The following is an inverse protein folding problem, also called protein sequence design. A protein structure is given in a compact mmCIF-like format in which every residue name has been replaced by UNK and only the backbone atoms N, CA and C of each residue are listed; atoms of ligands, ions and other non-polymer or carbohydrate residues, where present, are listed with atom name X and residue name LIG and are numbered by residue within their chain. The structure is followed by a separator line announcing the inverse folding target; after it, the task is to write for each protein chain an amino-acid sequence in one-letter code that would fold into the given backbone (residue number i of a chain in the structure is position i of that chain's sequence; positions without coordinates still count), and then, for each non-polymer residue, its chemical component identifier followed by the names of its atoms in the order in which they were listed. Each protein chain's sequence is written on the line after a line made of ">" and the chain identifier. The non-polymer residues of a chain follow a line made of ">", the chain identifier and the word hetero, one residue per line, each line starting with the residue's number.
data_IF_466424110634
#
_entry.id   IF_466424110634
#
_cell.length_a   1.000
_cell.length_b   1.000
_cell.length_c   1.000
_cell.angle_alpha   90.00
_cell.angle_beta   90.00
_cell.angle_gamma   90.00
#
_symmetry.space_group_name_H-M   'P 1'
#
loop_
_entity.id
_entity.type
_entity.pdbx_description
1 polymer ?
#
# COMPACT_ATOMS: atom_id res chain seq x y z
N UNK A 1 16.28 -14.11 -5.56
CA UNK A 1 15.82 -12.88 -4.76
C UNK A 1 15.04 -12.68 -5.35
N UNK A 2 13.37 -12.36 -4.96
CA UNK A 2 12.51 -11.99 -5.27
C UNK A 2 12.58 -10.49 -5.02
N UNK A 3 12.85 -9.61 -6.42
CA UNK A 3 12.63 -8.28 -6.19
C UNK A 3 11.46 -6.97 -5.44
N UNK A 4 11.97 -5.83 -4.84
CA UNK A 4 10.50 -5.32 -4.00
C UNK A 4 9.85 -4.72 -5.06
N UNK A 5 8.87 -4.88 -5.10
CA UNK A 5 7.96 -4.47 -6.82
C UNK A 5 7.86 -3.08 -6.45
N UNK A 6 8.06 -2.26 -7.82
CA UNK A 6 7.81 -0.97 -7.26
C UNK A 6 6.48 -0.58 -7.92
N UNK A 7 5.74 0.66 -7.40
CA UNK A 7 4.50 0.86 -7.52
C UNK A 7 4.51 1.46 -8.99
N UNK A 8 3.64 0.98 -9.80
CA UNK A 8 2.95 1.70 -11.25
C UNK A 8 2.60 3.23 -11.42
N UNK A 9 2.13 3.80 -10.36
CA UNK A 9 1.97 5.00 -10.40
C UNK A 9 3.19 6.28 -9.65
N UNK A 10 3.97 5.83 -9.49
CA UNK A 10 4.88 6.68 -8.60
C UNK A 10 6.24 6.18 -8.53
N UNK A 11 6.74 4.73 -9.14
CA UNK A 11 8.06 4.16 -9.23
C UNK A 11 8.58 3.89 -7.74
N UNK A 12 8.17 4.29 -6.59
CA UNK A 12 8.93 3.96 -5.68
C UNK A 12 8.86 2.76 -5.04
N UNK A 13 9.69 2.17 -4.61
CA UNK A 13 9.52 0.73 -4.14
C UNK A 13 8.41 0.48 -3.36
N UNK A 14 7.57 -0.55 -3.29
CA UNK A 14 6.45 -0.77 -2.01
C UNK A 14 6.64 -1.66 -0.80
N UNK A 15 5.77 -1.75 0.09
CA UNK A 15 6.66 -2.00 1.80
C UNK A 15 5.47 -2.97 1.88
N UNK A 16 5.89 -4.26 2.43
CA UNK A 16 4.65 -5.32 2.51
C UNK A 16 3.47 -4.99 3.81
N UNK A 17 2.81 -5.20 3.73
CA UNK A 17 1.68 -4.65 4.96
C UNK A 17 0.94 -6.06 5.23
N UNK A 18 0.93 -5.78 6.27
CA UNK A 18 0.13 -7.29 7.05
C UNK A 18 -1.24 -7.42 6.91
N UNK A 19 -1.93 -8.25 6.60
CA UNK A 19 -3.29 -8.60 6.23
C UNK A 19 -4.04 -8.40 7.53
N UNK A 20 -4.78 -7.91 8.15
CA UNK A 20 -5.49 -8.29 9.30
C UNK A 20 -5.85 -9.48 9.39
N UNK A 21 -6.18 -10.28 10.46
CA UNK A 21 -6.59 -11.88 10.39
C UNK A 21 -8.18 -11.90 10.22
N UNK A 22 -8.96 -10.71 10.25
CA UNK A 22 -10.59 -10.61 10.13
C UNK A 22 -10.49 -9.85 9.00
N UNK A 23 -9.77 -9.75 8.12
CA UNK A 23 -10.40 -9.14 6.38
C UNK A 23 -10.31 -10.29 5.54
N UNK A 24 -11.13 -10.03 4.64
CA UNK A 24 -11.66 -10.68 3.34
C UNK A 24 -9.95 -11.29 2.35
N UNK A 25 -8.97 -11.02 2.61
CA UNK A 25 -7.90 -11.27 1.93
C UNK A 25 -6.93 -12.22 2.58
N UNK A 26 -6.84 -13.78 1.71
CA UNK A 26 -5.93 -15.17 2.07
C UNK A 26 -4.40 -14.44 2.12
N UNK A 27 -3.97 -13.72 2.00
CA UNK A 27 -2.51 -13.09 1.81
C UNK A 27 -1.60 -12.89 3.33
N UNK A 28 -0.97 -13.65 3.77
CA UNK A 28 -0.29 -13.45 4.69
C UNK A 28 0.29 -11.41 4.75
N UNK A 29 0.47 -11.19 3.54
CA UNK A 29 1.35 -9.45 3.71
C UNK A 29 0.64 -9.24 1.91
N UNK A 30 0.70 -7.80 1.57
CA UNK A 30 0.24 -7.73 0.73
C UNK A 30 1.47 -6.40 0.39
N UNK A 31 1.65 -6.43 -1.31
CA UNK A 31 2.73 -5.14 -1.38
C UNK A 31 1.49 -3.59 -0.95
N UNK A 32 2.01 -2.94 -0.87
CA UNK A 32 1.50 -1.35 -0.34
C UNK A 32 2.63 -0.04 -0.81
N UNK A 33 1.52 0.80 -1.69
CA UNK A 33 2.43 2.13 -1.81
C UNK A 33 2.54 2.90 -0.36
N UNK A 34 2.76 3.36 0.45
CA UNK A 34 2.98 4.08 1.34
C UNK A 34 3.61 5.49 0.76
N UNK A 35 4.02 5.83 -0.52
CA UNK A 35 4.58 7.09 -0.78
C UNK A 35 2.97 7.93 -0.65
N UNK A 36 3.41 9.43 0.26
CA UNK A 36 2.06 9.93 0.18
C UNK A 36 2.03 11.15 -0.79
N UNK A 37 3.31 11.28 -1.80
CA UNK A 37 3.08 11.72 -2.70
C UNK A 37 2.80 11.08 -4.43
N UNK A 38 2.64 10.01 -4.51
CA UNK A 38 2.04 8.99 -4.91
C UNK A 38 0.84 9.88 -5.73
N UNK A 39 0.89 10.16 -7.10
CA UNK A 39 -0.32 10.36 -7.66
C UNK A 39 -1.60 9.68 -7.56
N UNK A 40 -1.40 8.21 -7.61
CA UNK A 40 -2.60 7.39 -7.35
C UNK A 40 -3.16 7.58 -6.48
N UNK A 41 -2.86 8.27 -4.97
CA UNK A 41 -3.49 8.28 -3.36
C UNK A 41 -3.44 9.75 -3.61
N UNK A 42 -2.97 10.60 -4.23
CA UNK A 42 -3.83 12.05 -3.82
C UNK A 42 -4.63 12.37 -4.57
N UNK A 43 -4.56 11.95 -5.93
CA UNK A 43 -6.10 11.72 -6.73
C UNK A 43 -7.22 11.29 -6.29
N UNK A 44 -6.70 10.65 -5.01
CA UNK A 44 -7.96 9.43 -4.75
C UNK A 44 -8.74 10.14 -3.79
N UNK A 45 -8.39 10.65 -3.00
CA UNK A 45 -9.02 11.87 -2.17
C UNK A 45 -9.77 12.74 -2.41
N UNK A 46 -9.27 13.72 -3.69
CA UNK A 46 -10.31 14.90 -4.66
C UNK A 46 -11.48 13.63 -5.15
N UNK A 47 -11.29 12.46 -5.80
CA UNK A 47 -12.11 11.87 -6.07
C UNK A 47 -13.42 11.45 -5.37
N UNK A 48 -12.92 11.01 -4.08
CA UNK A 48 -13.61 10.87 -3.42
C UNK A 48 -14.77 11.50 -2.51
N UNK A 49 -14.32 12.90 -2.40
CA UNK A 49 -14.72 13.95 -1.78
C UNK A 49 -15.22 14.75 -3.30
N UNK A 50 -15.12 14.90 -4.41
CA UNK A 50 -16.08 15.24 -5.13
C UNK A 50 -17.44 13.80 -6.16
N UNK A 51 -16.79 12.92 -5.58
CA UNK A 51 -17.89 12.21 -6.09
C UNK A 51 -19.02 11.61 -5.11
N UNK A 52 -18.30 11.27 -3.73
CA UNK A 52 -19.10 10.89 -2.96
C UNK A 52 -18.97 11.70 -1.65
N UNK A 53 -18.79 12.89 -1.82
CA UNK A 53 -19.01 13.62 -0.08
C UNK A 53 -17.72 12.87 0.79
N UNK A 54 -16.90 11.86 0.67
CA UNK A 54 -16.27 11.26 1.62
C UNK A 54 -14.79 11.48 1.55
N UNK A 55 -14.30 12.09 2.92
CA UNK A 55 -12.90 12.42 3.59
C UNK A 55 -12.17 10.85 2.92
N UNK A 56 -11.93 10.15 1.86
CA UNK A 56 -11.18 9.06 2.12
C UNK A 56 -10.44 9.37 0.89
N UNK A 57 -9.48 8.18 0.52
CA UNK A 57 -8.35 7.77 -0.35
C UNK A 57 -8.30 6.03 -0.76
N UNK A 58 -7.65 5.98 -1.36
CA UNK A 58 -7.00 4.33 -1.45
C UNK A 58 -5.30 4.59 -1.84
N UNK A 59 -4.73 3.59 -1.39
CA UNK A 59 -2.97 3.02 -1.63
C UNK A 59 -3.11 2.13 -2.65
N UNK A 60 -2.08 2.15 -3.57
CA UNK A 60 -1.97 0.86 -4.59
C UNK A 60 -1.94 -0.36 -3.73
N UNK A 61 -2.30 -1.78 -4.03
CA UNK A 61 -1.61 -2.68 -3.56
C UNK A 61 -1.25 -3.56 -4.22
N UNK A 62 -0.75 -4.75 -4.39
CA UNK A 62 -0.18 -5.71 -5.21
C UNK A 62 -0.10 -7.15 -4.52
N UNK A 63 -1.05 -7.91 -4.58
CA UNK A 63 -0.60 -9.31 -4.11
C UNK A 63 0.49 -10.27 -4.83
N UNK A 64 1.37 -10.92 -3.62
CA UNK A 64 2.74 -11.34 -3.82
C UNK A 64 2.49 -12.76 -4.78
N UNK A 65 1.71 -13.67 -4.59
CA UNK A 65 1.21 -15.08 -4.93
C UNK A 65 0.96 -14.90 -6.43
N UNK A 66 -0.17 -13.84 -7.15
CA UNK A 66 -1.03 -13.76 -8.21
C UNK A 66 -0.46 -12.49 -8.54
N UNK A 67 0.42 -11.85 -8.67
CA UNK A 67 0.51 -10.00 -9.12
C UNK A 67 -0.82 -9.09 -9.66
N UNK A 68 -1.79 -9.81 -8.77
CA UNK A 68 -3.27 -9.02 -9.04
C UNK A 68 -2.90 -7.25 -8.04
N UNK A 69 -2.90 -6.50 -8.45
CA UNK A 69 -3.24 -5.26 -8.51
C UNK A 69 -5.27 -4.60 -7.84
N UNK A 70 -4.98 -3.63 -6.60
CA UNK A 70 -6.21 -3.01 -6.46
C UNK A 70 -5.89 -2.15 -5.69
N UNK A 71 -6.86 -1.37 -5.13
CA UNK A 71 -7.04 -0.17 -4.16
C UNK A 71 -6.99 -0.73 -2.68
N UNK A 72 -6.52 -0.44 -2.07
CA UNK A 72 -6.50 -0.10 -0.65
C UNK A 72 -6.79 0.93 0.40
N UNK A 73 -8.24 0.71 0.43
CA UNK A 73 -8.94 2.45 1.56
C UNK A 73 -7.99 3.00 2.14
N UNK A 74 -8.32 4.04 2.55
CA UNK A 74 -7.24 4.73 3.33
C UNK A 74 -8.40 6.08 4.31
N UNK A 75 -8.88 6.05 5.52
CA UNK A 75 -9.40 7.22 5.90
C UNK A 75 -8.77 8.33 6.25
N UNK A 76 -7.04 8.41 6.90
CA UNK A 76 -6.49 9.49 6.84
C UNK A 76 -5.18 8.93 6.62
N UNK A 77 -4.10 10.14 6.32
CA UNK A 77 -2.38 9.60 5.97
C UNK A 77 -1.73 8.35 6.74
N UNK A 78 -2.56 8.45 7.93
CA UNK A 78 -1.90 7.33 9.13
C UNK A 78 -2.32 6.18 8.92
N UNK A 79 -3.40 6.11 8.17
CA UNK A 79 -4.26 4.55 7.95
C UNK A 79 -3.00 3.77 7.42
N UNK A 80 -3.31 2.45 8.03
CA UNK A 80 -2.28 1.35 8.13
C UNK A 80 -1.09 1.19 8.29
N UNK A 81 -0.33 2.45 8.85
CA UNK A 81 1.17 2.48 8.84
C UNK A 81 1.33 1.34 10.08
N UNK A 82 0.50 1.75 10.89
CA UNK A 82 0.97 0.47 12.20
C UNK A 82 0.66 -1.12 11.62
N UNK A 83 0.48 -0.99 10.35
CA UNK A 83 0.64 -2.91 10.16
C UNK A 83 1.44 -3.26 8.96
N UNK A 84 2.71 -1.69 8.50
CA UNK A 84 3.76 -2.33 8.13
C UNK A 84 4.54 -3.07 8.36
N UNK A 85 5.02 -4.26 7.42
CA UNK A 85 5.98 -4.80 8.65
C UNK A 85 7.28 -4.38 7.90
N UNK A 86 8.48 -3.96 8.78
CA UNK A 86 9.58 -3.68 8.50
C UNK A 86 10.40 -4.21 7.78
N UNK A 87 11.19 -4.24 7.24
CA UNK A 87 11.94 -5.06 6.26
C UNK A 87 13.41 -5.30 6.66
N UNK A 88 13.88 -5.47 8.02
CA UNK A 88 14.94 -5.94 8.68
C UNK A 88 15.75 -6.98 8.94
N UNK A 89 15.78 -7.16 7.50
CA UNK A 89 17.43 -7.97 7.64
C UNK A 89 18.34 -7.78 6.81
N UNK A 90 19.57 -7.40 7.64
CA UNK A 90 20.72 -7.46 7.04
C UNK A 90 21.29 -6.57 7.21
N UNK A 91 22.41 -5.83 8.37
CA UNK A 91 23.97 -5.34 8.56
C UNK A 91 24.52 -5.74 6.97
N UNK A 92 24.92 -4.86 6.42
CA UNK A 92 26.29 -4.91 5.64
C UNK A 92 27.24 -3.38 5.72
N UNK A 93 27.88 -3.78 6.44
CA UNK A 93 29.13 -3.04 6.14
C UNK A 93 29.64 -2.03 7.34
N UNK A 94 30.41 -2.81 8.61
CA UNK A 94 31.80 -2.82 8.96
C UNK A 94 32.30 -1.64 9.60
#
# INVERSE_FOLDING_TARGET
>A
MKEKPACPHCGVPMKKWKVPPDSTWNEEFLWVCFNDECSYYVRGWQWMAEKYAQKASYRHQMNPATGKCGPLPCWAPSAHLDYIIDDDEGEDGK
#
